data_IF_707843170173
#
_entry.id   IF_707843170173
#
_cell.length_a   1.000
_cell.length_b   1.000
_cell.length_c   1.000
_cell.angle_alpha   90.00
_cell.angle_beta   90.00
_cell.angle_gamma   90.00
#
_symmetry.space_group_name_H-M   'P 1'
#
loop_
_entity.id
_entity.type
_entity.pdbx_description
1 polymer ?
#
# COMPACT_ATOMS: atom_id res chain seq x y z
N UNK A 1 9.39 15.70 1.81
CA UNK A 1 10.78 15.21 3.24
C UNK A 1 10.21 14.66 4.42
N UNK A 2 9.33 13.41 4.22
CA UNK A 2 8.87 12.52 4.97
C UNK A 2 8.29 11.35 4.95
N UNK A 3 9.60 10.47 3.88
CA UNK A 3 9.68 9.30 3.19
C UNK A 3 10.40 8.52 4.35
N UNK A 4 11.49 9.18 4.69
CA UNK A 4 12.41 8.37 5.99
C UNK A 4 11.94 8.10 7.35
N UNK A 5 11.37 9.05 8.18
CA UNK A 5 10.50 8.62 9.09
C UNK A 5 9.35 7.50 8.57
N UNK A 6 8.36 7.08 7.69
CA UNK A 6 7.96 6.37 6.94
C UNK A 6 8.87 4.94 6.92
N UNK A 7 9.39 4.99 5.91
CA UNK A 7 10.34 4.03 5.67
C UNK A 7 11.37 3.36 7.27
N UNK A 8 11.36 4.54 7.88
CA UNK A 8 12.14 4.07 9.08
C UNK A 8 11.09 3.13 10.10
N UNK A 9 9.84 3.71 10.27
CA UNK A 9 8.71 3.09 10.88
C UNK A 9 7.91 1.57 10.47
N UNK A 10 7.95 1.66 9.24
CA UNK A 10 7.17 0.83 8.48
C UNK A 10 9.03 -0.45 8.65
N UNK A 11 9.79 -0.14 8.53
CA UNK A 11 11.20 -0.97 8.85
C UNK A 11 11.40 -1.64 10.17
N UNK A 12 10.59 -0.60 10.97
CA UNK A 12 10.84 -1.12 12.87
C UNK A 12 9.64 -2.02 13.32
N UNK A 13 8.81 -2.13 12.33
CA UNK A 13 7.05 -2.61 12.49
C UNK A 13 7.45 -3.92 11.46
N UNK A 14 8.29 -3.81 10.54
CA UNK A 14 9.08 -5.22 9.83
C UNK A 14 10.06 -6.13 10.54
N UNK A 15 10.69 -5.56 11.23
CA UNK A 15 12.09 -6.00 12.21
C UNK A 15 11.08 -6.23 14.01
N UNK A 16 10.17 -6.02 14.00
CA UNK A 16 9.15 -6.32 15.26
C UNK A 16 8.28 -7.41 14.77
N UNK A 17 7.52 -7.76 13.72
CA UNK A 17 6.61 -8.60 13.72
C UNK A 17 7.55 -9.71 13.06
N UNK A 18 7.17 -10.90 14.04
CA UNK A 18 8.02 -11.82 13.91
C UNK A 18 7.31 -13.04 12.58
N UNK A 19 7.08 -12.53 11.24
CA UNK A 19 6.00 -13.38 10.34
C UNK A 19 5.68 -12.14 9.47
N UNK A 20 6.55 -12.90 8.37
CA UNK A 20 6.38 -11.98 7.28
C UNK A 20 4.89 -12.02 6.69
N UNK A 21 3.46 -12.73 7.14
CA UNK A 21 2.44 -12.61 6.63
C UNK A 21 2.21 -11.18 7.56
N UNK A 22 1.99 -11.30 8.77
CA UNK A 22 2.15 -10.22 10.11
C UNK A 22 2.32 -8.85 9.66
N UNK A 23 3.97 -8.91 8.58
CA UNK A 23 4.41 -7.81 7.85
C UNK A 23 3.59 -7.22 7.02
N UNK A 24 3.30 -7.98 6.13
CA UNK A 24 2.17 -7.87 4.72
C UNK A 24 0.92 -7.41 5.20
N UNK A 25 0.39 -7.77 5.90
CA UNK A 25 -0.73 -7.55 6.15
C UNK A 25 -0.96 -6.01 6.56
N UNK A 26 0.60 -5.73 7.97
CA UNK A 26 0.49 -4.59 8.34
C UNK A 26 0.79 -3.39 7.40
N UNK A 27 1.68 -4.00 6.73
CA UNK A 27 2.13 -3.23 5.37
C UNK A 27 1.26 -2.41 4.92
N UNK A 28 0.13 -3.29 3.98
CA UNK A 28 -0.96 -3.14 3.04
C UNK A 28 -2.12 -2.62 3.45
N UNK A 29 -1.99 -3.01 5.06
CA UNK A 29 -2.99 -1.80 4.95
C UNK A 29 -2.44 -0.11 6.03
N UNK A 30 -1.05 -0.14 6.31
CA UNK A 30 -0.90 1.29 6.57
C UNK A 30 -0.41 2.01 4.79
N UNK A 31 -0.56 1.19 4.13
CA UNK A 31 -0.20 1.88 2.56
C UNK A 31 -1.65 2.15 1.69
N UNK A 32 -2.53 1.51 1.89
CA UNK A 32 -3.78 1.70 1.94
C UNK A 32 -4.10 3.04 2.79
N UNK A 33 -4.13 3.21 3.57
CA UNK A 33 -4.40 4.30 4.68
C UNK A 33 -3.43 5.34 4.25
N UNK A 34 -2.31 5.36 3.87
CA UNK A 34 -1.77 6.61 3.15
C UNK A 34 -2.35 6.94 1.93
N UNK A 35 -2.33 6.07 0.73
CA UNK A 35 -2.84 6.73 -0.22
C UNK A 35 -4.55 6.95 0.16
N UNK A 36 -5.36 6.59 0.66
CA UNK A 36 -6.60 7.32 0.72
C UNK A 36 -6.39 8.26 1.64
N UNK A 37 -5.44 8.55 2.68
CA UNK A 37 -5.02 10.22 2.74
C UNK A 37 -5.03 11.12 2.10
N UNK A 38 -4.19 10.59 1.04
CA UNK A 38 -3.57 11.72 -0.35
C UNK A 38 -4.70 11.56 -1.54
N UNK A 39 -5.40 11.03 -1.52
CA UNK A 39 -6.80 10.97 -2.16
C UNK A 39 -8.25 11.63 -1.59
N UNK A 40 -7.71 12.65 -0.76
CA UNK A 40 -8.27 13.12 0.17
C UNK A 40 -9.49 11.95 0.95
N UNK A 41 -9.60 10.98 0.95
CA UNK A 41 -10.93 10.23 1.50
C UNK A 41 -10.43 9.93 3.27
N UNK A 42 -9.65 10.47 3.98
CA UNK A 42 -9.93 10.96 5.16
C UNK A 42 -9.22 9.69 5.65
N UNK A 43 -8.87 9.04 7.20
CA UNK A 43 -8.60 8.45 8.11
C UNK A 43 -9.31 7.00 8.17
N UNK A 44 -10.24 6.86 7.57
CA UNK A 44 -11.21 5.85 8.05
C UNK A 44 -11.11 4.81 6.38
N UNK A 45 -10.66 3.24 6.55
CA UNK A 45 -10.55 3.02 5.66
C UNK A 45 -12.04 2.64 5.00
N UNK A 46 -12.19 3.27 3.54
CA UNK A 46 -13.18 2.98 2.72
C UNK A 46 -12.49 1.85 1.98
N UNK A 47 -13.67 1.89 1.58
CA UNK A 47 -14.04 0.06 0.27
C UNK A 47 -12.95 0.15 -0.62
N UNK A 48 -12.90 -1.08 -1.36
CA UNK A 48 -11.82 -0.87 -2.14
C UNK A 48 -12.33 -0.01 -3.25
N UNK A 49 -13.91 -0.06 -3.97
CA UNK A 49 -14.36 0.28 -5.37
C UNK A 49 -14.22 2.07 -5.04
N UNK A 50 -14.34 2.38 -3.92
CA UNK A 50 -14.06 3.91 -3.59
C UNK A 50 -12.70 4.25 -3.53
N UNK A 51 -12.28 3.63 -2.77
CA UNK A 51 -10.64 3.87 -3.12
C UNK A 51 -9.80 3.87 -4.89
N UNK A 52 -10.27 2.95 -5.71
CA UNK A 52 -9.97 2.78 -7.14
C UNK A 52 -10.73 4.08 -7.69
N UNK A 53 -11.76 4.10 -7.37
CA UNK A 53 -12.80 5.80 -7.93
C UNK A 53 -12.15 6.88 -7.25
N UNK A 54 -11.54 6.95 -6.54
CA UNK A 54 -10.79 8.59 -6.10
C UNK A 54 -9.24 8.33 -6.57
N UNK A 55 -8.85 6.77 -7.20
CA UNK A 55 -7.45 7.11 -7.72
C UNK A 55 -7.82 7.38 -9.18
N UNK A 56 -8.69 6.61 -9.79
CA UNK A 56 -9.09 6.95 -10.98
C UNK A 56 -9.49 8.67 -11.59
N UNK A 57 -10.32 9.23 -10.77
CA UNK A 57 -10.09 10.48 -10.75
C UNK A 57 -9.03 11.20 -10.44
N UNK A 58 -8.45 11.21 -9.63
CA UNK A 58 -7.52 12.11 -9.46
C UNK A 58 -6.25 11.78 -10.44
N UNK A 59 -5.67 10.33 -10.40
CA UNK A 59 -4.63 9.82 -11.02
C UNK A 59 -5.18 10.41 -12.88
N UNK A 60 -6.17 9.89 -12.73
CA UNK A 60 -6.20 9.71 -14.36
C UNK A 60 -5.85 8.16 -15.00
N UNK A 61 -5.37 7.32 -14.19
CA UNK A 61 -4.45 6.24 -14.49
C UNK A 61 -5.78 5.02 -14.96
N UNK A 62 -5.87 4.09 -14.87
CA UNK A 62 -6.27 2.84 -14.98
C UNK A 62 -6.39 2.22 -14.04
N UNK A 63 -7.83 2.05 -13.73
CA UNK A 63 -8.05 1.14 -12.01
C UNK A 63 -7.50 -0.26 -12.09
N UNK A 64 -7.33 -1.03 -12.90
CA UNK A 64 -6.57 -2.41 -12.93
C UNK A 64 -5.38 -2.10 -12.32
N UNK A 65 -4.33 -0.60 -12.50
CA UNK A 65 -3.06 -0.91 -11.89
C UNK A 65 -3.72 -1.07 -10.27
N UNK A 66 -4.01 -0.17 -9.90
CA UNK A 66 -4.27 -0.45 -8.59
C UNK A 66 -5.35 -1.65 -7.94
N UNK A 67 -6.29 -2.16 -8.72
CA UNK A 67 -6.77 -3.15 -8.37
C UNK A 67 -5.78 -4.41 -8.49
N UNK A 68 -4.97 -4.06 -9.03
CA UNK A 68 -3.96 -5.85 -9.21
C UNK A 68 -3.18 -5.79 -8.33
N UNK A 69 -2.36 -4.39 -7.93
CA UNK A 69 -1.71 -4.43 -6.09
C UNK A 69 -2.76 -4.51 -4.75
N UNK A 70 -3.84 -4.42 -4.75
CA UNK A 70 -4.95 -4.64 -3.76
C UNK A 70 -5.50 -6.24 -3.93
N UNK A 71 -5.20 -6.59 -5.12
CA UNK A 71 -5.87 -8.27 -5.13
C UNK A 71 -4.38 -9.23 -4.69
N UNK A 72 -2.91 -8.93 -4.78
CA UNK A 72 -2.29 -9.27 -4.26
C UNK A 72 -1.98 -8.82 -3.08
N UNK A 73 -2.53 -8.10 -2.02
CA UNK A 73 -2.53 -8.24 -0.48
C UNK A 73 -3.78 -9.22 -0.31
N UNK A 74 -4.21 -9.49 -1.10
CA UNK A 74 -5.59 -10.02 -0.55
C UNK A 74 -4.78 -12.05 -0.22
N UNK A 75 -3.90 -12.23 -1.22
CA UNK A 75 -3.48 -13.36 -1.25
C UNK A 75 -3.70 -14.41 0.01
N UNK A 76 -4.02 -15.56 0.53
CA UNK A 76 -4.07 -16.22 1.49
C UNK A 76 -2.77 -16.76 1.69
N UNK A 77 -1.59 -16.60 1.17
CA UNK A 77 -0.36 -16.76 1.66
C UNK A 77 0.31 -15.51 1.58
N UNK A 78 1.01 -15.40 2.66
CA UNK A 78 2.03 -14.72 2.51
C UNK A 78 3.55 -14.34 1.12
N UNK A 79 3.28 -12.96 0.46
CA UNK A 79 4.30 -13.48 -0.27
C UNK A 79 5.88 -13.41 0.51
N UNK A 80 6.47 -13.91 -0.59
CA UNK A 80 7.89 -14.09 0.34
C UNK A 80 8.75 -12.72 0.13
N UNK A 81 9.72 -12.89 0.06
CA UNK A 81 10.76 -11.60 1.07
C UNK A 81 10.66 -10.48 -0.39
N UNK A 82 11.05 -11.27 -0.86
CA UNK A 82 11.45 -10.68 -2.51
C UNK A 82 10.56 -10.09 -3.05
N UNK A 83 8.75 -11.16 -3.22
CA UNK A 83 7.59 -10.27 -3.79
C UNK A 83 7.34 -9.16 -2.87
N UNK A 84 7.12 -9.23 -1.53
CA UNK A 84 7.05 -7.98 -0.41
C UNK A 84 7.75 -6.43 -1.05
N UNK A 85 9.58 -6.87 -1.33
CA UNK A 85 10.27 -5.91 -1.62
C UNK A 85 9.28 -4.92 -2.89
N UNK A 86 9.18 -6.34 -3.64
CA UNK A 86 8.93 -6.00 -5.47
C UNK A 86 7.86 -5.20 -5.17
N UNK A 87 6.81 -5.63 -4.27
CA UNK A 87 5.75 -4.59 -4.32
C UNK A 87 5.43 -3.49 -3.78
N UNK A 88 6.63 -3.34 -2.75
CA UNK A 88 6.71 -2.14 -2.34
C UNK A 88 7.38 -1.02 -3.19
N UNK A 89 8.24 -0.98 -3.83
CA UNK A 89 8.66 -0.54 -5.24
C UNK A 89 7.80 -0.14 -6.06
N UNK A 90 6.91 -1.02 -6.20
CA UNK A 90 5.68 -0.58 -7.41
C UNK A 90 5.06 0.36 -6.37
N UNK A 91 4.26 0.31 -5.62
CA UNK A 91 3.70 1.47 -4.66
C UNK A 91 4.34 2.81 -4.35
N UNK A 92 5.39 2.43 -4.10
CA UNK A 92 6.18 3.86 -3.94
C UNK A 92 6.47 4.18 -5.40
N UNK A 93 6.74 3.80 -6.76
CA UNK A 93 6.96 4.40 -7.85
C UNK A 93 5.25 4.82 -8.32
N UNK A 94 4.51 4.76 -7.82
CA UNK A 94 2.84 5.13 -7.69
C UNK A 94 2.90 6.59 -7.26
N UNK A 95 3.12 6.23 -5.85
CA UNK A 95 3.33 7.64 -4.69
C UNK A 95 4.82 8.60 -4.91
N UNK A 96 5.53 8.03 -5.69
CA UNK A 96 6.60 9.30 -6.51
C UNK A 96 6.20 9.93 -8.05
N UNK A 97 4.89 9.67 -8.20
CA UNK A 97 4.69 9.86 -9.40
C UNK A 97 3.16 11.04 -8.94
N UNK A 98 2.76 11.54 -7.75
CA UNK A 98 1.60 11.97 -7.36
C UNK A 98 1.80 12.69 -5.70
#
# INVERSE_FOLDING_TARGET
>A
NNSEAYISALASVLRQAKSTGFVWEMVAKAERLHLQKALGLGAVLVDEETLVDAWVQQTQRSPTELQQLLKQTRRRSPPGEQDLVNWLEKIQTIRNNY
#
